data_IF_868540877649
#
_entry.id   IF_868540877649
#
_cell.length_a   1.000
_cell.length_b   1.000
_cell.length_c   1.000
_cell.angle_alpha   90.00
_cell.angle_beta   90.00
_cell.angle_gamma   90.00
#
_symmetry.space_group_name_H-M   'P 1'
#
loop_
_entity.id
_entity.type
_entity.pdbx_description
1 polymer ?
#
# COMPACT_ATOMS: atom_id res chain seq x y z
N UNK A 1 13.44 -18.27 -9.71
CA UNK A 1 12.76 -16.90 -9.85
C UNK A 1 11.81 -16.68 -8.53
N UNK A 2 12.94 -15.76 -8.03
CA UNK A 2 12.05 -15.53 -6.29
C UNK A 2 10.85 -14.27 -6.52
N UNK A 3 9.50 -14.09 -6.04
CA UNK A 3 9.13 -13.31 -6.44
C UNK A 3 8.19 -12.91 -4.83
N UNK A 4 8.50 -12.04 -4.20
CA UNK A 4 7.60 -11.59 -3.45
C UNK A 4 6.23 -10.66 -3.37
N UNK A 5 5.28 -11.51 -2.57
CA UNK A 5 4.28 -11.09 -2.29
C UNK A 5 3.57 -10.45 -1.02
N UNK A 6 3.04 -9.30 -1.50
CA UNK A 6 2.77 -8.76 -0.21
C UNK A 6 1.58 -8.53 -0.16
N UNK A 7 0.71 -9.13 1.60
CA UNK A 7 -0.86 -8.82 1.50
C UNK A 7 -0.87 -7.76 3.10
N UNK A 8 -2.36 -7.98 3.14
CA UNK A 8 -2.25 -6.52 4.06
C UNK A 8 -2.31 -7.28 5.25
N UNK A 9 -2.72 -8.46 5.45
CA UNK A 9 -2.37 -9.27 6.97
C UNK A 9 -1.64 -10.54 7.34
N UNK A 10 -1.17 -11.01 8.60
CA UNK A 10 -0.52 -12.08 8.85
C UNK A 10 -1.16 -13.23 8.52
N UNK A 11 -2.55 -13.37 8.99
CA UNK A 11 -3.45 -14.63 8.66
C UNK A 11 -3.59 -14.79 7.54
N UNK A 12 -3.83 -13.58 6.12
CA UNK A 12 -3.52 -13.71 4.92
C UNK A 12 -2.34 -14.76 4.52
N UNK A 13 -1.11 -13.97 4.98
CA UNK A 13 0.17 -14.52 4.38
C UNK A 13 0.26 -15.58 4.53
N UNK A 14 -0.28 -15.93 5.79
CA UNK A 14 0.39 -17.78 6.03
C UNK A 14 -0.64 -18.57 5.31
N UNK A 15 -1.57 -18.03 5.02
CA UNK A 15 -2.98 -18.71 4.25
C UNK A 15 -2.60 -18.99 3.15
N UNK A 16 -1.85 -18.40 2.39
CA UNK A 16 -1.09 -17.48 0.87
C UNK A 16 -0.21 -18.79 0.90
N UNK A 17 0.86 -18.48 1.97
CA UNK A 17 2.03 -19.53 2.25
C UNK A 17 1.90 -20.84 1.92
N UNK A 18 0.43 -21.77 2.36
CA UNK A 18 0.32 -23.01 2.21
C UNK A 18 -0.46 -23.46 1.16
N UNK A 19 -0.77 -22.85 0.05
CA UNK A 19 -1.05 -23.04 -1.52
C UNK A 19 0.06 -22.87 -1.94
N UNK A 20 0.64 -22.15 -2.25
CA UNK A 20 1.98 -21.62 -3.10
C UNK A 20 3.21 -22.73 -3.48
N UNK A 21 2.99 -23.46 -2.09
CA UNK A 21 4.00 -24.60 -2.00
C UNK A 21 3.72 -25.81 -2.65
N UNK A 22 5.27 -25.78 -3.67
CA UNK A 22 5.48 -26.85 -4.58
C UNK A 22 4.99 -26.36 -6.44
N UNK A 23 5.26 -25.14 -6.89
CA UNK A 23 4.62 -24.80 -8.03
C UNK A 23 5.84 -24.18 -8.84
N UNK A 24 7.24 -24.71 -8.49
CA UNK A 24 8.51 -24.38 -8.99
C UNK A 24 9.11 -22.72 -9.09
N UNK A 25 8.13 -22.17 -8.19
CA UNK A 25 8.55 -21.19 -7.87
C UNK A 25 8.86 -20.34 -6.39
N UNK A 26 9.69 -19.87 -6.04
CA UNK A 26 9.83 -19.43 -4.61
C UNK A 26 9.28 -18.31 -4.22
N UNK A 27 8.44 -18.51 -3.25
CA UNK A 27 7.30 -16.95 -3.00
C UNK A 27 8.46 -16.59 -1.49
N UNK A 28 8.62 -15.30 -1.24
CA UNK A 28 8.00 -14.62 -0.10
C UNK A 28 7.15 -13.78 0.42
N UNK A 29 6.46 -14.20 1.47
CA UNK A 29 4.85 -14.04 1.81
C UNK A 29 5.23 -12.61 2.47
N UNK A 30 4.56 -11.55 2.46
CA UNK A 30 5.00 -10.42 3.76
C UNK A 30 3.64 -10.10 3.65
N UNK A 31 3.35 -9.41 5.41
CA UNK A 31 2.26 -8.56 5.30
C UNK A 31 2.71 -7.14 5.83
N UNK A 32 1.51 -5.95 4.99
CA UNK A 32 2.19 -4.53 5.13
C UNK A 32 1.56 -4.20 6.61
N UNK A 33 0.84 -5.20 7.03
CA UNK A 33 0.25 -4.45 8.42
C UNK A 33 -1.21 -3.32 8.39
N UNK A 34 -1.96 -3.38 7.14
CA UNK A 34 -2.77 -2.47 6.72
C UNK A 34 -1.92 -1.18 6.04
N UNK A 35 -2.25 -0.18 6.20
CA UNK A 35 -1.59 1.13 5.51
C UNK A 35 0.00 1.70 5.89
N UNK A 36 0.70 1.74 5.59
CA UNK A 36 1.39 2.18 5.45
C UNK A 36 2.67 3.76 5.75
N UNK A 37 1.51 4.55 5.19
CA UNK A 37 1.68 6.24 4.96
C UNK A 37 0.14 6.20 5.11
N UNK A 38 0.02 7.71 5.62
CA UNK A 38 -1.34 8.37 6.16
C UNK A 38 -1.16 9.96 6.15
N UNK A 39 -1.52 11.13 6.49
CA UNK A 39 -1.77 12.05 6.04
C UNK A 39 -0.94 12.57 7.63
N UNK A 40 -0.48 14.03 7.70
CA UNK A 40 0.86 13.88 8.98
C UNK A 40 -0.51 14.01 10.43
N UNK A 41 -0.78 13.32 11.37
CA UNK A 41 -1.18 13.18 12.29
C UNK A 41 -1.04 14.99 13.01
N UNK A 42 0.02 15.32 13.10
CA UNK A 42 0.39 16.48 13.77
C UNK A 42 1.73 17.38 12.66
N UNK A 43 1.87 18.92 13.49
CA UNK A 43 3.14 19.29 12.87
C UNK A 43 4.59 18.82 12.78
N UNK A 44 4.93 17.79 13.51
CA UNK A 44 5.72 17.39 14.11
C UNK A 44 6.14 16.00 12.55
N UNK A 45 4.85 15.81 12.35
CA UNK A 45 4.92 14.75 11.25
C UNK A 45 5.29 15.55 9.99
N UNK A 46 4.96 16.37 9.67
CA UNK A 46 4.93 16.91 8.69
C UNK A 46 6.77 16.85 7.66
N UNK A 47 6.88 16.46 6.67
CA UNK A 47 8.48 16.66 6.27
C UNK A 47 9.24 17.84 6.44
N UNK A 48 10.60 17.87 6.31
CA UNK A 48 11.14 19.11 6.19
C UNK A 48 10.83 20.65 4.81
N UNK A 49 10.55 19.61 3.69
CA UNK A 49 10.55 20.08 2.38
C UNK A 49 8.69 20.83 2.35
N UNK A 50 8.04 20.71 3.42
CA UNK A 50 6.76 21.43 3.74
C UNK A 50 6.72 22.04 4.87
N UNK A 51 7.76 22.54 5.65
CA UNK A 51 6.95 22.92 6.54
C UNK A 51 6.91 24.27 6.83
N UNK A 52 7.70 25.01 5.63
CA UNK A 52 7.03 26.40 5.39
C UNK A 52 5.78 26.66 4.78
N UNK A 53 5.45 25.48 4.37
CA UNK A 53 4.17 26.03 3.83
C UNK A 53 2.66 26.13 4.37
N UNK A 54 2.35 27.22 4.76
CA UNK A 54 0.67 27.81 5.00
C UNK A 54 -0.02 26.35 5.28
N UNK A 55 0.03 25.34 4.47
CA UNK A 55 -1.24 24.72 4.61
C UNK A 55 -0.84 22.96 4.88
N UNK A 56 0.52 23.22 5.72
CA UNK A 56 1.20 21.77 5.86
C UNK A 56 0.47 20.89 6.91
N UNK A 57 0.56 21.80 8.05
CA UNK A 57 -0.51 21.73 9.19
C UNK A 57 -1.98 20.63 9.02
N UNK A 58 -2.46 20.91 7.99
CA UNK A 58 -3.71 20.33 7.38
C UNK A 58 -3.14 19.07 6.44
N UNK A 59 -2.15 19.22 5.76
CA UNK A 59 -1.65 17.76 5.27
C UNK A 59 -2.12 17.98 4.15
N UNK A 60 -2.75 18.58 3.28
CA UNK A 60 -3.09 18.82 1.89
C UNK A 60 -3.51 20.42 1.33
N UNK A 61 -3.06 20.37 0.21
CA UNK A 61 -2.62 21.45 -0.15
C UNK A 61 -3.74 21.85 -1.05
N UNK A 62 -5.11 22.34 -0.63
CA UNK A 62 -6.93 23.27 -1.23
C UNK A 62 -6.31 24.11 -2.25
N UNK A 63 -5.50 24.34 -2.70
CA UNK A 63 -5.22 25.48 -3.41
C UNK A 63 -4.73 25.05 -4.42
N UNK A 64 -3.71 23.81 -4.52
CA UNK A 64 -2.87 22.84 -5.96
C UNK A 64 -3.42 21.90 -6.00
N UNK A 65 -4.75 21.49 -6.42
CA UNK A 65 -5.15 20.30 -6.86
C UNK A 65 -5.58 19.32 -5.96
N UNK A 66 -5.44 19.84 -4.53
CA UNK A 66 -5.84 18.56 -3.22
C UNK A 66 -4.72 17.90 -3.05
N UNK A 67 -3.16 17.85 -3.23
CA UNK A 67 -2.24 17.41 -2.95
C UNK A 67 -1.71 16.92 -1.84
N UNK A 68 -2.39 15.80 -1.25
CA UNK A 68 -1.93 15.49 0.28
C UNK A 68 -0.33 15.23 0.14
N UNK A 69 0.10 15.73 1.44
CA UNK A 69 1.35 15.08 2.22
C UNK A 69 1.46 13.50 2.77
N UNK A 70 1.66 12.61 2.59
CA UNK A 70 2.07 10.94 2.84
C UNK A 70 2.73 11.12 4.03
N UNK A 71 2.80 10.50 4.57
CA UNK A 71 3.96 10.29 5.88
C UNK A 71 3.81 8.95 6.38
N UNK A 72 5.27 8.29 6.12
CA UNK A 72 5.20 6.92 7.10
C UNK A 72 5.47 7.00 8.30
N UNK A 73 4.21 6.80 9.35
CA UNK A 73 4.52 6.48 10.79
C UNK A 73 4.61 5.24 11.78
N UNK A 74 5.58 5.13 12.75
CA UNK A 74 5.80 4.08 13.79
C UNK A 74 6.19 2.86 12.64
N UNK A 75 5.07 2.12 13.31
CA UNK A 75 5.29 0.80 12.94
C UNK A 75 5.47 0.44 10.93
N UNK A 76 5.02 1.30 10.31
CA UNK A 76 5.41 1.40 9.07
C UNK A 76 6.67 1.26 8.50
N UNK A 77 7.53 2.21 9.07
CA UNK A 77 8.89 1.93 8.62
C UNK A 77 10.03 1.36 8.90
N UNK A 78 9.10 0.07 9.74
CA UNK A 78 9.65 -1.00 10.27
C UNK A 78 9.38 -2.25 8.83
N UNK A 79 7.87 -2.29 8.77
CA UNK A 79 7.42 -3.23 7.31
C UNK A 79 8.22 -2.40 6.18
N UNK A 80 8.07 -1.41 6.11
CA UNK A 80 8.96 -0.56 4.90
C UNK A 80 10.28 -1.18 4.56
N UNK A 81 11.35 -0.86 5.75
CA UNK A 81 12.80 -1.59 5.55
C UNK A 81 12.44 -3.12 5.28
N UNK A 82 11.67 -4.08 5.70
CA UNK A 82 11.64 -5.45 6.12
C UNK A 82 10.96 -5.60 4.39
N UNK A 83 10.57 -5.12 3.78
CA UNK A 83 9.69 -5.08 2.57
C UNK A 83 10.48 -4.67 1.44
N UNK A 84 11.67 -3.61 1.92
CA UNK A 84 12.82 -3.33 0.61
C UNK A 84 13.53 -4.32 0.69
N UNK A 85 14.24 -4.76 2.05
CA UNK A 85 14.87 -5.75 2.07
C UNK A 85 14.48 -7.04 1.35
N UNK A 86 13.27 -7.55 1.82
CA UNK A 86 12.92 -8.53 0.74
C UNK A 86 12.56 -8.35 -0.90
N UNK A 87 12.34 -7.25 -1.63
CA UNK A 87 12.44 -6.96 -3.02
C UNK A 87 13.81 -6.76 -3.64
N UNK A 88 15.17 -6.56 -2.79
CA UNK A 88 16.13 -6.32 -3.15
C UNK A 88 16.51 -7.55 -3.70
N UNK A 89 16.15 -8.95 -3.45
CA UNK A 89 16.37 -10.12 -4.00
C UNK A 89 15.33 -11.07 -4.85
N UNK A 90 14.38 -10.25 -4.91
CA UNK A 90 12.69 -10.72 -5.98
C UNK A 90 12.92 -10.45 -7.77
N UNK A 91 12.79 -11.11 -8.19
CA UNK A 91 12.33 -10.73 -9.39
C UNK A 91 11.22 -10.03 -10.28
N UNK A 92 10.49 -10.57 -9.30
CA UNK A 92 8.68 -9.93 -9.48
C UNK A 92 8.27 -9.45 -7.91
N UNK A 93 7.56 -8.46 -7.92
CA UNK A 93 6.46 -7.70 -6.89
C UNK A 93 4.93 -7.99 -6.94
N UNK A 94 4.13 -8.89 -6.58
CA UNK A 94 2.53 -9.36 -6.46
C UNK A 94 2.55 -8.03 -4.87
N UNK A 95 1.46 -7.44 -5.14
CA UNK A 95 0.29 -7.02 -4.38
C UNK A 95 -0.82 -7.74 -4.52
N UNK A 96 -1.30 -8.43 -3.19
CA UNK A 96 -2.04 -9.11 -3.26
C UNK A 96 -3.02 -8.43 -2.26
N UNK A 97 -3.43 -7.01 -1.90
CA UNK A 97 -4.25 -6.17 -0.93
C UNK A 97 -5.60 -6.72 -1.07
N UNK A 98 -6.94 -6.37 -0.42
CA UNK A 98 -8.18 -6.59 -0.99
C UNK A 98 -8.75 -6.22 -1.94
N UNK A 99 -9.64 -6.61 -2.59
CA UNK A 99 -10.29 -5.93 -4.19
C UNK A 99 -11.45 -4.82 -3.49
N UNK A 100 -10.77 -4.04 -2.64
CA UNK A 100 -12.34 -2.98 -2.61
C UNK A 100 -10.79 -1.51 -2.69
N UNK A 101 -11.51 -0.32 -2.55
CA UNK A 101 -10.95 0.88 -2.67
C UNK A 101 -9.53 0.58 -1.78
N UNK A 102 -9.93 0.46 -0.51
CA UNK A 102 -8.71 0.56 0.26
C UNK A 102 -7.39 -0.47 0.34
N UNK A 103 -7.77 -1.70 -0.18
CA UNK A 103 -6.71 -2.75 -0.49
C UNK A 103 -5.72 -2.15 -1.88
N UNK A 104 -6.60 -1.45 -3.04
CA UNK A 104 -5.98 -0.62 -4.13
C UNK A 104 -5.16 0.54 -3.08
N UNK A 105 -5.58 1.22 -2.82
CA UNK A 105 -5.07 2.51 -1.97
C UNK A 105 -3.86 2.05 -1.20
N UNK A 106 -4.05 0.82 -0.47
CA UNK A 106 -2.69 0.68 0.31
C UNK A 106 -1.65 -0.26 -0.99
N UNK A 107 -2.23 -0.79 -1.56
CA UNK A 107 -1.39 -0.92 -2.77
C UNK A 107 -0.16 -0.19 -3.47
N UNK A 108 -0.42 0.60 -4.20
CA UNK A 108 -0.53 1.83 -4.44
C UNK A 108 0.45 2.76 -3.80
N UNK A 109 0.14 3.22 -2.41
CA UNK A 109 0.94 3.40 -1.23
C UNK A 109 2.17 2.53 -1.18
N UNK A 110 2.12 1.53 -1.25
CA UNK A 110 3.61 0.20 -0.95
C UNK A 110 4.45 0.79 -2.23
N UNK A 111 3.83 0.80 -3.74
CA UNK A 111 4.27 0.88 -4.58
C UNK A 111 4.98 2.04 -4.83
N UNK A 112 4.42 3.15 -4.43
CA UNK A 112 5.27 4.69 -3.99
C UNK A 112 6.56 4.75 -3.10
N UNK A 113 6.58 3.90 -2.09
CA UNK A 113 7.39 3.83 -1.13
C UNK A 113 8.68 3.07 -1.45
N UNK A 114 7.95 1.41 -2.14
CA UNK A 114 9.09 0.66 -2.20
C UNK A 114 9.74 1.14 -3.64
N UNK A 115 9.21 1.87 -4.39
CA UNK A 115 9.87 2.38 -5.71
C UNK A 115 10.52 0.73 -6.57
N UNK A 116 9.92 0.03 -6.68
CA UNK A 116 10.61 -1.54 -6.92
C UNK A 116 10.57 -1.38 -8.80
N UNK A 117 11.87 -1.64 -8.84
CA UNK A 117 12.97 -1.20 -10.18
C UNK A 117 12.43 -3.23 -11.12
N UNK A 118 11.27 -3.77 -10.01
CA UNK A 118 11.02 -4.64 -10.69
C UNK A 118 9.52 -4.74 -11.33
N UNK A 119 9.08 -6.38 -12.38
CA UNK A 119 7.22 -6.00 -13.00
C UNK A 119 6.84 -5.72 -11.01
N UNK A 120 5.50 -5.05 -11.54
CA UNK A 120 4.65 -4.99 -10.73
C UNK A 120 3.38 -5.52 -10.60
N UNK A 121 2.93 -6.49 -10.25
CA UNK A 121 2.11 -7.17 -10.72
C UNK A 121 0.55 -7.20 -9.47
N UNK A 122 -0.65 -6.80 -9.45
CA UNK A 122 -1.27 -6.58 -8.93
C UNK A 122 -2.47 -8.29 -8.79
N UNK A 123 -1.91 -8.68 -7.89
CA UNK A 123 -2.83 -9.57 -7.74
C UNK A 123 -4.29 -9.66 -6.82
N UNK A 124 -5.43 -10.00 -7.85
CA UNK A 124 -6.72 -9.94 -6.58
C UNK A 124 -7.35 -11.50 -7.26
N UNK A 125 -8.30 -11.21 -5.56
CA UNK A 125 -9.36 -12.45 -5.86
C UNK A 125 -10.12 -12.53 -4.61
N UNK A 126 -11.22 -12.77 -4.52
CA UNK A 126 -12.58 -12.67 -3.94
C UNK A 126 -12.44 -13.59 -2.87
N UNK A 127 -11.82 -14.67 -2.79
CA UNK A 127 -11.80 -15.76 -1.88
C UNK A 127 -10.29 -16.54 -1.66
N UNK A 128 -10.15 -16.94 -0.33
CA UNK A 128 -9.11 -17.27 -0.22
C UNK A 128 -9.13 -18.94 -0.48
N UNK A 129 -8.97 -19.45 -1.28
CA UNK A 129 -8.98 -21.07 -2.03
C UNK A 129 -7.68 -21.49 -2.85
N UNK A 130 -7.45 -22.75 -2.83
CA UNK A 130 -5.72 -22.71 -3.55
C UNK A 130 -6.34 -22.66 -5.00
N UNK A 131 -7.32 -22.59 -5.70
CA UNK A 131 -7.57 -22.38 -7.02
C UNK A 131 -7.84 -20.95 -7.55
N UNK A 132 -8.54 -20.48 -6.17
CA UNK A 132 -8.32 -18.72 -7.00
C UNK A 132 -7.11 -18.15 -6.87
N UNK A 133 -6.11 -18.91 -5.84
CA UNK A 133 -5.29 -17.76 -5.43
C UNK A 133 -3.90 -18.46 -6.78
N UNK A 134 -4.14 -19.48 -7.50
CA UNK A 134 -3.68 -20.06 -8.40
C UNK A 134 -3.97 -19.34 -9.47
N UNK A 135 -4.98 -19.24 -9.93
CA UNK A 135 -5.45 -18.12 -10.91
C UNK A 135 -5.58 -16.54 -10.98
N UNK A 136 -5.35 -15.91 -9.63
CA UNK A 136 -4.68 -14.81 -9.81
C UNK A 136 -3.69 -14.43 -10.23
N UNK A 137 -2.75 -15.65 -9.95
CA UNK A 137 -1.47 -15.37 -10.19
C UNK A 137 -0.86 -15.38 -11.49
N UNK A 138 -2.02 -15.80 -12.33
CA UNK A 138 -1.68 -16.09 -13.41
C UNK A 138 -2.26 -14.59 -14.45
N UNK A 139 -3.59 -14.25 -13.62
CA UNK A 139 -4.75 -13.02 -14.15
C UNK A 139 -4.60 -11.97 -13.75
N UNK A 140 -3.07 -11.41 -13.51
CA UNK A 140 -3.06 -10.37 -12.88
C UNK A 140 -3.09 -8.64 -13.77
N UNK A 141 -3.43 -7.38 -12.80
CA UNK A 141 -3.92 -6.00 -13.81
C UNK A 141 -3.03 -5.26 -13.13
N UNK A 142 -2.96 -4.21 -13.33
CA UNK A 142 -2.50 -3.01 -13.25
C UNK A 142 -3.08 -2.44 -12.03
N UNK A 143 -2.36 -1.53 -10.92
CA UNK A 143 -2.99 -0.90 -9.64
C UNK A 143 -4.63 0.02 -10.70
N UNK A 144 -5.45 0.19 -9.91
CA UNK A 144 -6.50 0.84 -10.73
C UNK A 144 -6.49 2.25 -9.83
N UNK A 145 -6.05 3.14 -11.14
CA UNK A 145 -6.26 4.69 -10.25
C UNK A 145 -7.33 5.41 -9.55
N UNK A 146 -8.79 4.63 -10.64
CA UNK A 146 -9.49 5.39 -9.97
C UNK A 146 -10.19 4.53 -8.70
N UNK A 147 -9.77 3.53 -8.24
CA UNK A 147 -10.14 3.25 -6.66
C UNK A 147 -9.56 4.20 -5.98
N UNK A 148 -7.96 4.08 -6.69
CA UNK A 148 -7.25 4.74 -5.62
C UNK A 148 -7.43 6.70 -4.93
N UNK A 149 -7.98 6.88 -6.30
CA UNK A 149 -8.49 8.45 -6.14
C UNK A 149 -9.31 8.47 -5.64
N UNK A 150 -10.47 7.67 -5.55
CA UNK A 150 -11.89 7.08 -4.86
C UNK A 150 -11.22 7.26 -3.53
N UNK A 151 -10.35 6.29 -2.80
CA UNK A 151 -10.13 6.87 -1.51
C UNK A 151 -9.14 7.83 -1.21
N UNK A 152 -8.56 8.33 -2.25
CA UNK A 152 -7.87 9.60 -1.11
C UNK A 152 -9.03 10.70 -1.73
N UNK A 153 -9.50 10.53 -1.70
CA UNK A 153 -11.46 11.56 -1.54
C UNK A 153 -11.57 11.59 -0.47
N UNK A 154 -12.14 10.51 -0.61
CA UNK A 154 -12.38 10.23 1.03
C UNK A 154 -11.72 10.62 2.45
N UNK A 155 -10.42 10.03 2.23
CA UNK A 155 -9.52 10.58 2.84
C UNK A 155 -9.27 11.60 3.22
N UNK A 156 -8.96 12.70 2.03
CA UNK A 156 -9.18 14.23 2.13
C UNK A 156 -10.73 14.81 2.68
N UNK A 157 -12.00 14.38 1.85
CA UNK A 157 -13.09 14.84 2.95
C UNK A 157 -12.95 14.97 4.48
N UNK A 158 -12.78 14.02 4.78
CA UNK A 158 -12.90 13.95 5.89
C UNK A 158 -11.71 14.29 6.86
N UNK A 159 -10.44 14.68 6.12
CA UNK A 159 -9.47 15.25 6.88
C UNK A 159 -10.51 17.08 6.79
N UNK A 160 -10.75 17.47 5.58
CA UNK A 160 -11.14 18.69 5.40
C UNK A 160 -12.37 18.91 6.56
N UNK A 161 -13.20 18.50 7.03
CA UNK A 161 -14.62 18.42 7.76
C UNK A 161 -13.39 17.86 9.30
N UNK A 162 -12.93 17.31 9.72
CA UNK A 162 -12.52 17.12 11.27
C UNK A 162 -11.44 17.93 11.33
N UNK A 163 -10.97 18.96 10.67
CA UNK A 163 -9.95 19.96 11.17
C UNK A 163 -10.88 21.13 11.25
N UNK A 164 -12.14 21.50 10.20
CA UNK A 164 -13.06 22.63 10.50
C UNK A 164 -13.76 21.87 12.07
N UNK A 165 -13.96 21.28 12.22
CA UNK A 165 -14.70 21.50 13.10
C UNK A 165 -14.28 21.24 14.63
N UNK A 166 -13.29 20.47 14.51
CA UNK A 166 -12.32 20.32 15.81
C UNK A 166 -11.60 21.42 16.05
N UNK A 167 -11.33 22.81 16.79
CA UNK A 167 -11.42 23.83 17.63
C UNK A 167 -9.56 23.26 18.39
#
# INVERSE_FOLDING_TARGET
MKRLVVVESPTKANTIRNYLNGDGHTYQIEASMGHVRDLPASANEVPEQYKDEDWSDLGVNVDEGFAPIYVTKGRGKKVIRDLEDALQDADELYIATDEDREGESIGWHLTQVLDPDVPVRRMVFHEITREAIQRALDETRGIDKNLVGAQETRRILDRLVGYRISP
#
